data_IF_667540314198
#
_entry.id   IF_667540314198
#
_cell.length_a   1.000
_cell.length_b   1.000
_cell.length_c   1.000
_cell.angle_alpha   90.00
_cell.angle_beta   90.00
_cell.angle_gamma   90.00
#
_symmetry.space_group_name_H-M   'P 1'
#
loop_
_entity.id
_entity.type
_entity.pdbx_description
1 polymer ?
#
# COMPACT_ATOMS: atom_id res chain seq x y z
N UNK A 1 30.59 -1.11 13.82
CA UNK A 1 29.68 -0.79 12.38
C UNK A 1 28.64 -1.89 11.69
N UNK A 2 27.56 -1.97 11.82
CA UNK A 2 26.81 -3.12 11.80
C UNK A 2 26.28 -3.09 10.38
N UNK A 3 26.80 -4.41 9.31
CA UNK A 3 26.74 -4.48 8.28
C UNK A 3 25.25 -4.69 8.17
N UNK A 4 24.36 -3.58 7.51
CA UNK A 4 23.51 -3.53 7.37
C UNK A 4 22.94 -4.45 5.81
N UNK A 5 21.86 -5.34 6.09
CA UNK A 5 21.44 -6.38 5.04
C UNK A 5 20.90 -5.95 4.22
N UNK A 6 20.81 -7.00 2.95
CA UNK A 6 20.02 -6.16 1.90
C UNK A 6 18.63 -6.15 2.19
N UNK A 7 17.74 -7.20 3.32
CA UNK A 7 16.70 -6.87 3.84
C UNK A 7 16.51 -5.34 4.51
N UNK A 8 17.43 -5.39 5.34
CA UNK A 8 17.28 -4.10 6.18
C UNK A 8 17.35 -2.89 5.38
N UNK A 9 18.04 -2.61 4.00
CA UNK A 9 17.50 -1.31 3.45
C UNK A 9 16.37 -1.54 2.70
N UNK A 10 15.84 -2.67 2.47
CA UNK A 10 14.51 -2.47 1.71
C UNK A 10 13.16 -2.17 2.89
N UNK A 11 13.64 -2.72 4.55
CA UNK A 11 12.78 -1.74 5.41
C UNK A 11 13.27 -0.50 5.64
N UNK A 12 14.41 -0.06 5.35
CA UNK A 12 14.56 1.28 5.64
C UNK A 12 13.97 2.10 4.73
N UNK A 13 13.95 2.20 3.56
CA UNK A 13 12.95 2.53 2.24
C UNK A 13 11.29 2.80 2.97
N UNK A 14 10.85 2.03 3.59
CA UNK A 14 9.48 2.01 4.27
C UNK A 14 9.26 2.67 5.42
N UNK A 15 10.44 2.90 6.50
CA UNK A 15 10.28 3.91 7.46
C UNK A 15 10.93 5.60 6.51
N UNK A 16 11.83 5.51 5.40
CA UNK A 16 12.02 6.87 4.82
C UNK A 16 10.50 7.37 4.27
N UNK A 17 9.72 6.66 3.50
CA UNK A 17 8.58 6.99 3.05
C UNK A 17 7.31 7.12 4.35
N UNK A 18 7.22 6.64 5.25
CA UNK A 18 6.63 6.40 6.36
C UNK A 18 7.54 6.59 8.07
N UNK A 19 7.69 7.85 7.97
CA UNK A 19 8.57 7.89 9.13
C UNK A 19 7.78 8.08 10.67
N UNK A 20 6.35 8.25 10.16
CA UNK A 20 5.17 8.18 11.09
C UNK A 20 4.97 6.58 11.89
N UNK A 21 5.58 5.29 10.94
CA UNK A 21 5.37 3.85 10.90
C UNK A 21 6.22 3.96 12.35
N UNK A 22 7.49 4.28 12.72
CA UNK A 22 7.95 4.69 13.93
C UNK A 22 7.53 4.20 15.44
N UNK A 23 6.53 5.16 15.02
CA UNK A 23 5.36 5.72 16.14
C UNK A 23 4.29 4.22 16.25
N UNK A 24 3.60 4.25 14.84
CA UNK A 24 2.57 3.30 14.48
C UNK A 24 2.61 2.23 14.74
N UNK A 25 4.04 1.28 14.69
CA UNK A 25 4.09 0.08 14.84
C UNK A 25 4.87 -0.44 16.30
N UNK A 26 4.03 0.47 17.28
CA UNK A 26 4.26 0.14 18.61
C UNK A 26 2.66 -0.26 18.98
N UNK A 27 1.75 -0.39 18.03
CA UNK A 27 0.67 -0.98 18.11
C UNK A 27 0.24 -1.87 17.17
N UNK A 28 1.44 -2.59 16.87
CA UNK A 28 1.96 -4.34 15.98
C UNK A 28 2.69 -4.96 17.56
N UNK A 29 1.97 -6.35 17.41
CA UNK A 29 2.81 -7.09 17.92
C UNK A 29 3.76 -7.90 17.69
N UNK A 30 5.28 -7.38 18.11
CA UNK A 30 6.38 -6.86 18.36
C UNK A 30 6.83 -8.35 17.00
N UNK A 31 6.94 -9.71 17.25
CA UNK A 31 7.16 -10.91 16.47
C UNK A 31 6.33 -10.50 14.59
N UNK A 32 5.28 -9.75 14.95
CA UNK A 32 5.01 -9.21 13.71
C UNK A 32 5.34 -7.87 12.80
N UNK A 33 6.05 -6.73 13.68
CA UNK A 33 6.63 -5.54 13.32
C UNK A 33 7.29 -6.00 11.46
N UNK A 34 8.21 -6.66 11.66
CA UNK A 34 9.49 -6.83 10.31
C UNK A 34 8.22 -7.65 9.48
N UNK A 35 7.21 -8.39 9.65
CA UNK A 35 6.76 -9.08 8.79
C UNK A 35 5.83 -8.08 7.84
N UNK A 36 5.37 -7.20 8.77
CA UNK A 36 4.22 -5.91 8.28
C UNK A 36 4.95 -5.46 7.84
N UNK A 37 6.36 -4.56 7.86
CA UNK A 37 7.11 -3.98 7.04
C UNK A 37 7.45 -4.90 5.83
N UNK A 38 7.88 -5.77 5.47
CA UNK A 38 8.53 -6.51 4.53
C UNK A 38 7.27 -6.60 3.54
N UNK A 39 5.93 -6.56 4.14
CA UNK A 39 4.89 -6.46 3.38
C UNK A 39 4.09 -5.40 2.71
N UNK A 40 4.40 -4.46 3.50
CA UNK A 40 4.22 -3.07 3.21
C UNK A 40 5.20 -2.10 2.36
N UNK A 41 6.84 -2.60 2.44
CA UNK A 41 7.42 -2.38 1.15
C UNK A 41 7.51 -3.05 -0.22
N UNK A 42 6.68 -4.29 -0.04
CA UNK A 42 6.29 -5.30 -1.25
C UNK A 42 5.15 -4.42 -2.16
N UNK A 43 4.47 -3.86 -1.48
CA UNK A 43 3.02 -3.28 -1.95
C UNK A 43 3.84 -1.84 -2.37
N UNK A 44 4.57 -0.83 -1.45
CA UNK A 44 5.36 0.63 -2.15
C UNK A 44 6.05 0.17 -3.04
N UNK A 45 6.61 -1.41 -3.88
CA UNK A 45 7.95 -1.16 -4.63
C UNK A 45 6.65 -1.73 -5.93
N UNK A 46 5.42 -2.39 -5.57
CA UNK A 46 4.17 -1.65 -6.86
C UNK A 46 4.07 -0.95 -6.95
N UNK A 47 3.90 0.00 -6.13
CA UNK A 47 3.14 1.74 -6.17
C UNK A 47 4.79 2.46 -6.80
N UNK A 48 5.40 2.44 -6.56
CA UNK A 48 6.85 3.00 -7.75
C UNK A 48 6.82 2.08 -8.77
N UNK A 49 5.95 1.00 -9.28
CA UNK A 49 6.53 0.22 -10.34
C UNK A 49 4.96 0.81 -11.43
N UNK A 50 3.38 1.01 -10.35
CA UNK A 50 2.53 2.01 -11.09
C UNK A 50 3.05 3.51 -11.49
N UNK A 51 3.78 4.12 -10.77
CA UNK A 51 3.97 5.75 -10.77
C UNK A 51 5.79 5.79 -10.90
N UNK A 52 5.91 5.35 -12.26
CA UNK A 52 6.90 6.11 -12.99
C UNK A 52 6.50 7.06 -14.01
N UNK A 53 7.65 8.09 -13.91
CA UNK A 53 7.96 8.69 -15.07
C UNK A 53 8.33 8.86 -16.16
N UNK A 54 7.93 9.06 -17.19
CA UNK A 54 8.69 8.65 -18.56
C UNK A 54 8.38 7.54 -19.59
N UNK A 55 9.14 6.90 -19.86
CA UNK A 55 9.01 5.36 -20.35
C UNK A 55 8.63 4.18 -19.46
N UNK A 56 7.07 3.86 -19.41
CA UNK A 56 6.95 2.49 -18.87
C UNK A 56 7.76 0.79 -19.05
N UNK A 57 7.83 0.99 -19.98
CA UNK A 57 9.37 0.02 -20.63
C UNK A 57 10.32 -0.95 -19.27
N UNK A 58 10.79 -0.05 -18.28
CA UNK A 58 11.61 -0.64 -17.13
C UNK A 58 10.97 -1.54 -16.51
N UNK A 59 9.69 -0.18 -15.77
CA UNK A 59 9.01 -0.17 -15.01
C UNK A 59 7.55 -1.86 -15.18
N UNK A 60 7.52 -1.97 -16.58
CA UNK A 60 6.69 -3.40 -16.44
C UNK A 60 7.64 -4.21 -16.73
N UNK A 61 8.91 -4.55 -17.31
CA UNK A 61 10.21 -5.44 -16.69
C UNK A 61 10.12 -5.58 -15.65
N UNK A 62 10.50 -4.71 -14.48
CA UNK A 62 10.36 -4.82 -13.37
C UNK A 62 9.38 -5.57 -12.27
N UNK A 63 7.90 -5.18 -13.10
CA UNK A 63 6.87 -6.06 -12.59
C UNK A 63 6.57 -7.24 -12.94
N UNK A 64 6.88 -7.54 -14.25
CA UNK A 64 7.07 -9.28 -14.42
C UNK A 64 7.97 -9.87 -14.33
N UNK A 65 9.03 -9.27 -13.48
CA UNK A 65 10.56 -10.05 -12.47
C UNK A 65 9.78 -10.29 -11.29
N UNK A 66 8.66 -9.28 -10.72
CA UNK A 66 8.19 -9.09 -9.65
C UNK A 66 7.16 -10.87 -9.54
N UNK A 67 6.18 -10.76 -10.88
CA UNK A 67 5.22 -11.77 -10.81
C UNK A 67 5.83 -12.91 -10.90
N UNK A 68 7.17 -13.34 -11.32
CA UNK A 68 7.75 -14.67 -11.12
C UNK A 68 8.58 -14.76 -10.18
N UNK A 69 9.43 -13.65 -9.34
CA UNK A 69 9.29 -13.87 -8.26
C UNK A 69 7.86 -13.92 -6.73
N UNK A 70 6.62 -13.76 -7.22
CA UNK A 70 5.74 -14.06 -6.64
C UNK A 70 5.62 -15.56 -6.52
N UNK A 71 5.34 -15.88 -7.74
CA UNK A 71 5.37 -17.47 -8.07
C UNK A 71 6.27 -18.06 -7.76
N UNK A 72 7.35 -17.64 -7.56
CA UNK A 72 8.73 -18.82 -6.83
C UNK A 72 8.06 -19.05 -5.56
N UNK A 73 7.81 -17.66 -4.37
CA UNK A 73 7.28 -17.67 -3.13
C UNK A 73 6.48 -19.15 -2.69
N UNK A 74 5.04 -19.00 -4.30
CA UNK A 74 4.22 -19.95 -3.52
C UNK A 74 4.85 -21.14 -3.94
N UNK A 75 6.07 -21.47 -4.44
CA UNK A 75 6.61 -22.78 -5.08
C UNK A 75 8.17 -22.70 -3.68
N UNK A 76 7.95 -21.92 -2.61
CA UNK A 76 9.34 -21.96 -1.48
C UNK A 76 10.40 -21.26 -1.87
N UNK A 77 10.84 -20.85 -3.11
CA UNK A 77 11.93 -20.90 -3.86
C UNK A 77 12.45 -19.05 -3.82
N UNK A 78 11.96 -18.45 -2.91
CA UNK A 78 12.41 -16.94 -2.76
C UNK A 78 14.09 -16.62 -3.12
N UNK A 79 14.17 -16.06 -4.09
CA UNK A 79 15.72 -15.32 -3.76
C UNK A 79 15.95 -13.96 -3.71
N UNK A 80 14.44 -13.04 -3.36
CA UNK A 80 14.18 -11.40 -3.45
C UNK A 80 14.56 -11.57 -1.57
N UNK A 81 15.43 -10.50 -0.81
CA UNK A 81 15.92 -10.50 0.26
C UNK A 81 14.28 -10.40 1.45
N UNK A 82 13.15 -9.45 0.72
CA UNK A 82 11.62 -9.42 1.25
C UNK A 82 10.48 -10.98 1.71
N UNK A 83 11.44 -11.91 0.55
CA UNK A 83 11.09 -13.39 0.47
C UNK A 83 11.46 -14.02 2.13
N UNK A 84 12.69 -13.88 2.60
CA UNK A 84 12.88 -14.23 3.86
C UNK A 84 12.04 -13.75 5.17
N UNK A 85 11.36 -13.19 5.02
CA UNK A 85 9.75 -12.74 5.76
C UNK A 85 8.89 -13.24 5.23
N UNK A 86 8.42 -12.88 4.03
CA UNK A 86 7.49 -13.16 3.17
C UNK A 86 7.18 -14.45 2.86
N UNK A 87 7.74 -15.55 2.10
CA UNK A 87 7.66 -16.56 1.47
C UNK A 87 7.70 -17.65 2.53
N UNK A 88 8.14 -18.10 3.93
CA UNK A 88 7.49 -18.87 5.17
C UNK A 88 5.72 -18.80 4.92
N UNK A 89 5.71 -17.92 4.98
CA UNK A 89 3.78 -17.73 5.09
C UNK A 89 3.07 -17.57 3.90
N UNK A 90 2.22 -18.76 4.43
CA UNK A 90 1.85 -19.78 3.09
C UNK A 90 0.52 -19.34 2.29
N UNK A 91 0.53 -18.14 2.35
CA UNK A 91 -0.28 -17.10 1.67
C UNK A 91 -0.91 -17.02 -0.03
N UNK A 92 -1.52 -16.41 -0.42
CA UNK A 92 -1.92 -17.24 -2.14
C UNK A 92 -0.83 -16.12 -3.03
N UNK A 93 0.13 -15.97 -3.21
CA UNK A 93 1.24 -15.43 -3.66
C UNK A 93 1.17 -15.52 -5.22
N UNK A 94 0.46 -16.64 -5.97
CA UNK A 94 0.00 -17.05 -7.00
C UNK A 94 -0.71 -16.20 -7.62
N UNK A 95 -2.24 -15.66 -6.47
CA UNK A 95 -3.41 -15.09 -7.01
C UNK A 95 -2.90 -13.14 -6.91
N UNK A 96 -1.57 -13.06 -6.31
CA UNK A 96 -0.88 -11.38 -6.26
C UNK A 96 0.00 -11.77 -7.50
N UNK A 97 0.59 -12.66 -7.82
CA UNK A 97 1.16 -12.93 -9.28
C UNK A 97 0.25 -12.65 -10.35
N UNK A 98 -0.78 -12.99 -10.51
CA UNK A 98 -1.91 -12.87 -11.25
C UNK A 98 -2.37 -11.69 -11.70
N UNK A 99 -2.85 -10.99 -10.05
CA UNK A 99 -3.49 -9.50 -10.21
C UNK A 99 -2.10 -8.28 -10.81
N UNK A 100 -0.87 -8.60 -10.76
CA UNK A 100 -0.32 -7.82 -10.64
C UNK A 100 -0.32 -6.69 -12.37
N UNK A 101 -0.52 -7.31 -13.56
CA UNK A 101 -0.54 -6.58 -14.52
C UNK A 101 -1.93 -5.54 -14.20
N UNK A 102 -3.15 -6.00 -13.00
CA UNK A 102 -3.72 -4.39 -13.16
C UNK A 102 -3.20 -3.19 -13.21
N UNK A 103 -1.50 -3.65 -12.38
CA UNK A 103 -0.66 -2.21 -11.94
C UNK A 103 -0.62 -1.40 -13.48
N UNK A 104 -0.31 -2.06 -14.51
CA UNK A 104 -0.04 -1.52 -15.80
C UNK A 104 -1.33 -0.91 -16.44
N UNK A 105 -2.55 -1.02 -16.25
CA UNK A 105 -3.69 -1.22 -16.64
C UNK A 105 -4.24 0.13 -15.70
N UNK A 106 -4.45 0.22 -14.59
CA UNK A 106 -4.19 1.06 -14.06
C UNK A 106 -3.80 2.39 -13.88
N UNK A 107 -2.40 2.16 -14.28
CA UNK A 107 -1.59 3.80 -15.25
C UNK A 107 -2.53 4.82 -16.19
N UNK A 108 -3.20 4.24 -17.15
CA UNK A 108 -4.01 5.22 -17.85
C UNK A 108 -4.69 5.77 -17.15
N UNK A 109 -4.80 7.49 -17.40
CA UNK A 109 -5.70 8.62 -16.97
C UNK A 109 -6.72 8.08 -17.23
N UNK A 110 -7.46 8.14 -15.75
CA UNK A 110 -9.03 7.35 -15.82
C UNK A 110 -9.77 8.90 -16.10
N UNK A 111 -11.12 8.48 -16.90
CA UNK A 111 -12.13 9.37 -17.59
C UNK A 111 -13.14 9.82 -16.39
N UNK A 112 -13.09 8.95 -15.26
CA UNK A 112 -13.54 9.28 -14.06
C UNK A 112 -13.13 8.78 -12.86
N UNK A 113 -14.05 9.06 -11.49
CA UNK A 113 -13.82 8.56 -10.47
C UNK A 113 -13.70 6.90 -10.24
N UNK A 114 -14.93 6.82 -10.80
CA UNK A 114 -15.29 5.06 -10.77
C UNK A 114 -14.27 4.53 -11.89
N UNK A 115 -14.21 5.35 -13.01
CA UNK A 115 -13.44 4.02 -14.02
C UNK A 115 -12.01 4.54 -13.05
N UNK A 116 -11.48 5.26 -12.33
CA UNK A 116 -10.03 4.86 -11.51
C UNK A 116 -10.21 3.41 -10.79
N UNK A 117 -11.33 3.43 -10.16
CA UNK A 117 -11.31 2.22 -9.30
C UNK A 117 -11.31 1.02 -10.06
N UNK A 118 -11.84 0.80 -10.72
CA UNK A 118 -12.27 -0.56 -11.92
C UNK A 118 -10.64 -1.14 -12.06
N UNK A 119 -9.65 -0.54 -12.66
CA UNK A 119 -8.75 -1.37 -13.04
C UNK A 119 -7.60 -1.76 -11.94
N UNK A 120 -8.20 -1.68 -10.34
CA UNK A 120 -7.52 -1.94 -9.38
C UNK A 120 -8.48 -3.09 -8.79
N UNK A 121 -9.19 -3.41 -9.11
CA UNK A 121 -9.89 -4.46 -8.51
C UNK A 121 -8.92 -6.10 -8.36
N UNK A 122 -8.51 -5.93 -9.09
CA UNK A 122 -8.34 -7.90 -9.15
C UNK A 122 -6.38 -7.77 -7.99
N UNK A 123 -6.62 -6.45 -8.43
CA UNK A 123 -4.97 -6.28 -7.30
C UNK A 123 -5.52 -6.15 -5.96
N UNK A 124 -6.46 -5.24 -5.62
CA UNK A 124 -7.26 -5.14 -4.20
C UNK A 124 -7.76 -6.51 -4.08
N UNK A 125 -8.38 -7.41 -4.61
CA UNK A 125 -8.96 -8.31 -4.26
C UNK A 125 -7.59 -9.78 -3.45
N UNK A 126 -6.64 -9.48 -4.51
CA UNK A 126 -5.09 -10.00 -4.07
C UNK A 126 -4.64 -9.95 -2.92
N UNK A 127 -4.17 -8.76 -2.87
CA UNK A 127 -4.23 -7.91 -1.63
C UNK A 127 -4.62 -8.49 -0.34
N UNK A 128 -6.17 -8.29 -0.52
CA UNK A 128 -6.96 -8.72 0.94
C UNK A 128 -6.81 -10.11 0.76
N UNK A 129 -6.42 -11.28 0.46
CA UNK A 129 -6.89 -12.29 -0.08
C UNK A 129 -5.29 -12.63 0.66
N UNK A 130 -4.40 -12.40 0.20
CA UNK A 130 -2.87 -12.40 1.31
C UNK A 130 -2.80 -12.05 2.60
N UNK A 131 -3.49 -10.56 2.99
CA UNK A 131 -3.48 -9.80 3.82
C UNK A 131 -4.83 -10.96 4.97
N UNK A 132 -5.79 -11.79 4.37
CA UNK A 132 -6.19 -12.27 5.55
C UNK A 132 -5.52 -13.63 5.70
N UNK A 133 -4.59 -14.48 5.47
CA UNK A 133 -3.40 -15.54 5.89
C UNK A 133 -2.45 -14.77 6.56
N UNK A 134 -1.62 -13.78 6.11
CA UNK A 134 -0.64 -12.65 6.94
C UNK A 134 -1.10 -12.64 7.66
N UNK A 135 -2.29 -11.91 8.16
CA UNK A 135 -2.85 -11.48 9.29
C UNK A 135 -3.92 -11.92 10.31
N UNK A 136 -4.15 -13.41 9.68
CA UNK A 136 -5.21 -14.41 10.42
C UNK A 136 -6.66 -13.66 10.71
N UNK A 137 -6.64 -12.73 9.57
CA UNK A 137 -8.16 -12.24 9.30
C UNK A 137 -9.07 -13.17 8.78
N UNK A 138 -10.59 -13.27 9.97
CA UNK A 138 -11.47 -13.98 9.50
C UNK A 138 -12.73 -12.98 8.77
N UNK A 139 -12.61 -11.98 9.16
CA UNK A 139 -13.91 -10.63 8.41
C UNK A 139 -13.52 -10.80 7.33
N UNK A 140 -14.34 -9.99 6.48
CA UNK A 140 -14.12 -9.32 4.93
C UNK A 140 -13.30 -8.48 4.79
N UNK A 141 -12.38 -7.92 3.59
CA UNK A 141 -11.98 -6.62 3.75
C UNK A 141 -12.39 -5.81 3.09
N UNK A 142 -12.62 -4.36 2.85
CA UNK A 142 -12.99 -3.70 2.44
C UNK A 142 -11.86 -2.72 1.50
N UNK A 143 -12.10 -3.71 0.42
CA UNK A 143 -11.61 -3.28 -1.15
C UNK A 143 -11.37 -2.08 -1.34
N UNK A 144 -12.61 -1.28 -1.06
CA UNK A 144 -12.84 0.06 -1.49
C UNK A 144 -11.92 1.00 -0.85
N UNK A 145 -11.03 0.85 0.33
CA UNK A 145 -10.51 1.71 1.11
C UNK A 145 -9.49 1.05 0.57
N UNK A 146 -8.82 -0.26 0.28
CA UNK A 146 -7.39 -0.52 -0.50
C UNK A 146 -7.74 0.52 -1.82
N UNK A 147 -8.41 -0.31 -2.32
CA UNK A 147 -8.17 1.20 -4.00
C UNK A 147 -7.88 2.61 -4.00
N UNK A 148 -8.43 3.16 -2.90
CA UNK A 148 -8.35 4.14 -2.63
C UNK A 148 -7.14 5.01 -1.77
N UNK A 149 -6.56 3.92 -1.27
CA UNK A 149 -4.40 4.38 -1.15
C UNK A 149 -3.77 3.98 -1.68
N UNK A 150 -4.40 3.02 -3.42
CA UNK A 150 -2.98 3.12 -4.83
C UNK A 150 -3.49 4.74 -5.22
N UNK A 151 -4.82 4.58 -5.35
CA UNK A 151 -5.44 6.16 -5.85
C UNK A 151 -4.45 7.48 -5.39
N UNK A 152 -4.48 7.40 -3.94
CA UNK A 152 -3.97 8.47 -3.22
C UNK A 152 -2.45 8.35 -3.72
N UNK A 153 -1.55 7.35 -3.47
CA UNK A 153 -0.17 7.06 -3.56
C UNK A 153 0.12 7.02 -5.21
N UNK A 154 -1.22 7.30 -6.38
CA UNK A 154 -0.56 7.95 -7.66
C UNK A 154 -0.78 9.48 -7.37
N UNK A 155 -2.11 9.72 -6.78
CA UNK A 155 -2.00 11.64 -6.59
C UNK A 155 -0.82 12.13 -6.06
N UNK A 156 -0.36 11.31 -5.36
CA UNK A 156 0.62 12.33 -4.35
C UNK A 156 2.17 11.77 -5.57
N UNK A 157 2.08 11.02 -6.16
CA UNK A 157 3.10 11.05 -7.26
C UNK A 157 3.34 11.42 -8.62
N UNK A 158 2.16 11.14 -9.04
CA UNK A 158 1.91 12.47 -10.35
C UNK A 158 1.10 13.51 -10.84
N UNK A 159 0.56 13.67 -9.78
CA UNK A 159 -0.07 15.09 -9.37
C UNK A 159 -1.27 14.92 -10.32
N UNK A 160 -1.53 15.82 -11.22
CA UNK A 160 -2.78 16.23 -11.93
C UNK A 160 -2.94 15.49 -12.94
N UNK A 161 -1.93 14.49 -13.03
CA UNK A 161 -2.12 13.05 -14.21
C UNK A 161 -2.85 11.94 -13.75
N UNK A 162 -3.02 12.15 -12.31
CA UNK A 162 -3.51 10.55 -11.49
C UNK A 162 -5.42 10.88 -11.81
N UNK A 163 -5.29 12.48 -11.67
CA UNK A 163 -7.44 12.57 -11.96
C UNK A 163 -7.85 12.59 -13.07
N UNK A 164 -9.12 12.53 -13.41
CA UNK A 164 -9.74 12.73 -14.80
C UNK A 164 -9.19 13.49 -15.22
N UNK A 165 -9.78 14.36 -16.66
CA UNK A 165 -9.29 15.17 -17.75
C UNK A 165 -10.26 16.06 -16.86
N UNK A 166 -9.78 17.58 -16.42
CA UNK A 166 -10.60 18.73 -16.21
C UNK A 166 -11.04 18.81 -14.62
N UNK A 167 -10.60 17.74 -13.81
CA UNK A 167 -10.60 17.63 -12.25
C UNK A 167 -9.25 18.55 -11.99
N UNK A 168 -9.61 19.38 -10.84
CA UNK A 168 -8.54 19.79 -10.18
C UNK A 168 -8.14 19.08 -9.66
N UNK A 169 -7.38 19.47 -9.27
CA UNK A 169 -6.06 18.95 -7.50
C UNK A 169 -6.63 18.73 -6.61
N UNK A 170 -7.44 19.76 -6.28
CA UNK A 170 -7.88 20.45 -5.19
C UNK A 170 -9.14 19.49 -5.11
N UNK A 171 -10.35 19.11 -6.42
CA UNK A 171 -11.51 18.70 -6.42
C UNK A 171 -11.02 17.28 -5.88
N UNK A 172 -10.21 16.79 -7.02
CA UNK A 172 -9.81 15.16 -7.04
C UNK A 172 -9.04 14.90 -5.04
N UNK A 173 -8.46 15.44 -4.49
CA UNK A 173 -8.30 15.16 -3.04
C UNK A 173 -9.73 15.25 -2.21
N UNK A 174 -10.81 15.82 -2.67
CA UNK A 174 -11.59 16.22 -1.97
C UNK A 174 -12.29 15.06 -2.69
N UNK A 175 -12.54 14.47 -3.74
CA UNK A 175 -13.42 13.61 -3.68
C UNK A 175 -12.73 12.00 -3.15
N UNK A 176 -11.62 11.46 -3.27
CA UNK A 176 -10.86 10.75 -3.03
C UNK A 176 -10.77 10.98 -0.94
N UNK A 177 -11.05 11.39 -0.75
CA UNK A 177 -10.97 11.81 0.75
C UNK A 177 -12.42 11.77 1.43
N UNK A 178 -13.48 11.87 0.31
CA UNK A 178 -14.92 11.51 0.70
C UNK A 178 -15.34 10.45 0.70
N UNK A 179 -14.83 9.57 -0.33
CA UNK A 179 -15.04 8.45 -0.49
C UNK A 179 -14.15 7.33 0.37
N UNK A 180 -13.04 7.77 1.10
CA UNK A 180 -12.54 7.01 1.88
C UNK A 180 -12.80 6.65 3.05
N UNK A 181 -13.58 5.56 3.36
CA UNK A 181 -14.01 5.08 5.02
C UNK A 181 -13.03 5.86 6.11
N UNK A 182 -13.74 6.37 7.12
CA UNK A 182 -13.28 6.35 8.25
C UNK A 182 -12.60 5.62 9.37
N UNK A 183 -13.33 4.21 8.90
CA UNK A 183 -13.44 3.16 10.09
C UNK A 183 -12.96 1.68 8.69
N UNK A 184 -12.47 1.53 7.71
CA UNK A 184 -12.56 0.78 6.39
C UNK A 184 -12.39 -1.04 7.68
N UNK A 185 -13.11 -2.03 7.19
CA UNK A 185 -12.92 -3.18 7.50
C UNK A 185 -11.41 -3.56 7.33
N UNK A 186 -10.32 -4.13 7.60
CA UNK A 186 -9.00 -4.26 6.90
C UNK A 186 -8.30 -4.90 8.11
N UNK A 187 -6.99 -5.61 7.84
CA UNK A 187 -6.22 -6.36 8.93
C UNK A 187 -5.73 -5.11 9.96
N UNK A 188 -4.78 -5.36 10.93
CA UNK A 188 -4.72 -4.00 12.04
C UNK A 188 -3.34 -3.25 11.54
N UNK A 189 -2.56 -3.94 10.64
CA UNK A 189 -1.85 -3.08 10.09
C UNK A 189 -1.82 -2.37 9.03
N UNK A 190 -3.04 -2.60 8.18
CA UNK A 190 -3.47 -2.10 6.87
C UNK A 190 -4.28 -0.85 7.51
N UNK A 191 -5.34 -1.03 8.78
CA UNK A 191 -6.35 -0.13 9.14
C UNK A 191 -5.29 0.92 9.88
N UNK A 192 -4.13 0.47 10.65
CA UNK A 192 -3.08 1.81 10.67
C UNK A 192 -2.46 2.59 9.95
N UNK A 193 -2.07 1.86 8.90
CA UNK A 193 -1.31 2.92 7.80
C UNK A 193 -2.52 3.41 6.87
N UNK A 194 -3.71 2.59 6.17
CA UNK A 194 -4.79 3.71 5.90
C UNK A 194 -5.45 4.69 6.45
N UNK A 195 -4.98 4.36 7.32
CA UNK A 195 -5.58 6.07 8.74
C UNK A 195 -4.74 7.06 8.72
N UNK A 196 -3.05 6.70 8.52
CA UNK A 196 -2.05 7.40 8.62
C UNK A 196 -2.11 8.31 7.02
N UNK A 197 -2.32 7.35 6.00
CA UNK A 197 -2.49 8.14 4.90
C UNK A 197 -3.56 8.67 4.29
N UNK A 198 -5.00 8.42 4.80
CA UNK A 198 -6.11 9.31 4.76
C UNK A 198 -5.78 10.41 5.86
N UNK A 199 -5.32 10.85 6.59
CA UNK A 199 -4.68 12.17 7.36
C UNK A 199 -3.75 12.64 6.79
N UNK A 200 -3.01 12.12 6.28
CA UNK A 200 -2.02 12.80 5.08
C UNK A 200 -3.14 13.64 4.11
N UNK A 201 -3.88 12.62 3.30
CA UNK A 201 -4.79 13.44 3.02
C UNK A 201 -5.60 14.43 3.04
N UNK A 202 -6.55 14.00 4.03
CA UNK A 202 -7.24 15.25 4.93
C UNK A 202 -6.16 16.87 5.53
N UNK A 203 -4.96 16.01 5.95
CA UNK A 203 -4.02 17.66 5.77
C UNK A 203 -3.56 18.68 4.55
N UNK A 204 -3.72 17.73 3.55
CA UNK A 204 -3.50 18.41 2.24
C UNK A 204 -4.97 19.03 1.88
N UNK A 205 -6.15 18.58 2.17
CA UNK A 205 -7.31 18.60 1.20
C UNK A 205 -7.70 20.21 1.86
N UNK A 206 -7.04 20.82 3.77
CA UNK A 206 -7.49 21.76 4.42
C UNK A 206 -5.80 22.71 4.33
N UNK A 207 -5.35 22.29 2.98
CA UNK A 207 -4.13 23.57 2.54
C UNK A 207 -2.49 23.45 3.67
N UNK A 208 -2.53 22.20 4.96
CA UNK A 208 -1.42 22.19 5.76
C UNK A 208 -0.37 21.17 5.27
N UNK A 209 0.51 21.43 5.65
CA UNK A 209 1.82 20.79 4.56
C UNK A 209 2.87 20.19 6.04
N UNK A 210 3.83 19.05 5.38
CA UNK A 210 4.25 18.48 6.22
C UNK A 210 3.29 17.55 7.05
N UNK A 211 4.27 16.46 8.02
CA UNK A 211 3.77 15.29 8.44
C UNK A 211 3.37 15.44 9.86
N UNK A 212 2.40 14.84 10.04
CA UNK A 212 1.16 15.26 11.51
C UNK A 212 2.28 15.31 12.65
N UNK A 213 1.97 15.69 13.50
CA UNK A 213 2.69 15.88 14.91
C UNK A 213 2.66 14.50 15.52
N UNK A 214 4.22 14.62 16.51
CA UNK A 214 3.80 12.86 16.70
C UNK A 214 2.68 12.78 18.02
N UNK A 215 2.07 13.40 18.13
CA UNK A 215 1.00 13.28 19.28
C UNK A 215 -0.51 12.73 18.61
N UNK A 216 -0.40 13.82 17.04
CA UNK A 216 -1.49 13.00 16.13
C UNK A 216 -1.01 11.85 15.80
N UNK A 217 0.07 11.37 15.16
CA UNK A 217 0.55 10.15 14.61
C UNK A 217 -0.08 8.89 15.78
N UNK A 218 1.10 9.13 17.29
CA UNK A 218 -0.04 8.30 18.33
C UNK A 218 -1.18 8.24 18.37
N UNK A 219 -1.97 9.44 18.72
CA UNK A 219 -3.67 9.19 18.54
C UNK A 219 -4.55 8.49 17.16
N UNK A 220 -3.98 8.84 16.29
CA UNK A 220 -4.71 8.65 15.04
C UNK A 220 -4.07 6.47 14.85
N UNK A 221 -2.97 6.14 15.41
CA UNK A 221 -2.35 4.83 15.23
C UNK A 221 -3.28 4.23 16.34
N UNK A 222 -3.01 4.49 17.27
CA UNK A 222 -4.45 4.07 18.33
C UNK A 222 -5.56 3.75 18.06
N UNK A 223 -6.45 4.82 17.39
CA UNK A 223 -7.52 4.74 17.53
C UNK A 223 -7.92 3.70 16.12
N UNK A 224 -6.51 3.38 15.16
CA UNK A 224 -6.59 2.45 14.06
C UNK A 224 -6.38 0.93 14.29
N UNK A 225 -5.91 1.20 15.88
CA UNK A 225 -5.30 -0.34 16.18
C UNK A 225 -5.90 -0.58 17.11
N UNK A 226 -7.28 -0.04 17.58
CA UNK A 226 -8.41 -0.60 18.65
C UNK A 226 -9.70 -0.92 18.16
N UNK A 227 -9.55 -1.14 16.71
CA UNK A 227 -10.99 -1.92 15.86
C UNK A 227 -10.95 -3.29 16.00
N UNK A 228 -11.76 -4.54 15.83
CA UNK A 228 -11.61 -5.72 15.66
C UNK A 228 -10.81 -6.17 14.71
N UNK A 229 -10.85 -8.18 14.79
CA UNK A 229 -9.81 -8.14 13.59
C UNK A 229 -10.80 -9.37 13.16
#
# INVERSE_FOLDING_TARGET
>A
MSRSSALDSFLDKWLDRWPEWSVAELFIPEPQRRLVMAWFTLLQEFEDVMNVAGDPLPADAKLAWWQQELIDWAAQRSRHPLGRLLEPVRAPWAVLADALPAVQVARRRPDSFEQALLPLQPLVEAVAAVEAVAFARIEGTDRRALALQWLDARHRAIGAAAAPAGVSIAAWRAQLLAAWPVKPTLVRPHRIWSRLMRLRLHRQVLGQHGNPSPLQQLWHSWRAASGGD
#
